data_IF_051552358337
#
_entry.id   IF_051552358337
#
_cell.length_a   1.000
_cell.length_b   1.000
_cell.length_c   1.000
_cell.angle_alpha   90.00
_cell.angle_beta   90.00
_cell.angle_gamma   90.00
#
_symmetry.space_group_name_H-M   'P 1'
#
loop_
_entity.id
_entity.type
_entity.pdbx_description
1 polymer ?
#
# COMPACT_ATOMS: atom_id res chain seq x y z
N UNK A 1 -8.99 11.69 13.81
CA UNK A 1 -8.83 11.08 12.36
C UNK A 1 -8.76 9.34 12.55
N UNK A 2 -9.63 8.81 12.02
CA UNK A 2 -9.39 7.45 11.94
C UNK A 2 -8.39 7.01 11.02
N UNK A 3 -7.65 5.87 11.00
CA UNK A 3 -6.57 5.54 10.49
C UNK A 3 -7.83 4.81 9.38
N UNK A 4 -6.58 4.89 8.13
CA UNK A 4 -6.94 4.51 6.79
C UNK A 4 -7.25 2.92 6.85
N UNK A 5 -8.65 2.72 6.47
CA UNK A 5 -8.97 1.26 6.31
C UNK A 5 -7.79 -0.07 5.39
N UNK A 6 -7.34 -0.84 6.15
CA UNK A 6 -6.94 -1.86 4.94
C UNK A 6 -7.48 -2.11 4.08
N UNK A 7 -7.13 -2.05 3.13
CA UNK A 7 -7.36 -2.75 1.19
C UNK A 7 -8.06 -3.78 1.31
N UNK A 8 -8.24 -4.63 1.71
CA UNK A 8 -8.86 -5.85 2.43
C UNK A 8 -10.39 -5.32 2.62
N UNK A 9 -10.47 -4.22 3.32
CA UNK A 9 -11.90 -4.27 3.26
C UNK A 9 -12.78 -3.79 2.03
N UNK A 10 -11.72 -2.81 1.46
CA UNK A 10 -12.12 -2.19 -0.06
C UNK A 10 -12.65 -3.72 -0.75
N UNK A 11 -11.63 -4.72 -0.52
CA UNK A 11 -11.51 -5.84 -1.69
C UNK A 11 -12.91 -6.59 -1.26
N UNK A 12 -13.49 -6.77 -0.08
CA UNK A 12 -14.45 -7.56 0.61
C UNK A 12 -15.71 -6.73 0.00
N UNK A 13 -15.55 -5.56 -0.01
CA UNK A 13 -16.72 -4.71 -0.63
C UNK A 13 -17.19 -5.03 -1.90
N UNK A 14 -15.85 -5.51 -2.52
CA UNK A 14 -16.24 -5.54 -4.28
C UNK A 14 -16.47 -6.97 -4.31
N UNK A 15 -16.26 -7.91 -3.71
CA UNK A 15 -16.38 -9.37 -3.80
C UNK A 15 -18.28 -9.46 -3.72
N UNK A 16 -18.27 -8.69 -2.86
CA UNK A 16 -19.91 -8.72 -2.25
C UNK A 16 -20.84 -7.98 -3.34
N UNK A 17 -20.00 -6.96 -3.55
CA UNK A 17 -21.14 -6.02 -4.76
C UNK A 17 -21.28 -7.28 -6.03
N UNK A 18 -20.00 -7.81 -6.33
CA UNK A 18 -20.39 -8.57 -7.19
C UNK A 18 -20.83 -10.03 -7.47
N UNK A 19 -21.25 -10.44 -5.97
CA UNK A 19 -21.42 -11.49 -5.65
C UNK A 19 -20.50 -12.65 -6.04
N UNK A 20 -19.18 -12.46 -5.78
CA UNK A 20 -18.26 -12.92 -6.06
C UNK A 20 -17.47 -13.60 -4.75
N UNK A 21 -16.83 -14.76 -4.61
CA UNK A 21 -16.10 -15.59 -3.39
C UNK A 21 -15.04 -15.36 -3.47
N UNK A 22 -14.20 -15.67 -2.89
CA UNK A 22 -12.39 -15.29 -2.39
C UNK A 22 -11.58 -16.24 -3.11
N UNK A 23 -12.59 -17.55 -2.78
CA UNK A 23 -11.69 -18.77 -3.75
C UNK A 23 -12.37 -18.52 -5.40
N UNK A 24 -13.08 -17.84 -5.91
CA UNK A 24 -13.30 -17.55 -7.16
C UNK A 24 -11.86 -16.25 -7.55
N UNK A 25 -12.58 -15.25 -7.20
CA UNK A 25 -11.07 -14.38 -7.16
C UNK A 25 -9.69 -14.69 -7.14
N UNK A 26 -9.17 -15.71 -5.89
CA UNK A 26 -8.18 -16.50 -5.87
C UNK A 26 -8.12 -17.48 -7.58
N UNK A 27 -8.72 -17.78 -7.90
CA UNK A 27 -8.77 -18.90 -9.26
C UNK A 27 -8.75 -17.73 -10.36
N UNK A 28 -9.31 -16.62 -10.05
CA UNK A 28 -9.54 -16.21 -11.62
C UNK A 28 -7.85 -15.50 -11.69
N UNK A 29 -7.68 -15.27 -10.67
CA UNK A 29 -6.47 -13.96 -10.94
C UNK A 29 -4.79 -15.14 -10.41
N UNK A 30 -5.21 -16.11 -10.33
CA UNK A 30 -4.12 -17.33 -10.16
C UNK A 30 -2.99 -16.93 -9.19
N UNK A 31 -3.99 -16.88 -7.63
CA UNK A 31 -2.62 -17.05 -6.62
C UNK A 31 -3.79 -17.71 -5.32
N UNK A 32 -2.86 -18.64 -4.78
CA UNK A 32 -3.83 -19.58 -3.61
C UNK A 32 -4.58 -18.68 -2.87
N UNK A 33 -5.96 -19.25 -2.52
CA UNK A 33 -7.31 -18.72 -2.01
C UNK A 33 -6.77 -18.34 -0.55
N UNK A 34 -6.05 -19.29 0.61
CA UNK A 34 -5.52 -18.58 1.15
C UNK A 34 -5.36 -17.14 1.52
N UNK A 35 -4.00 -17.01 0.07
CA UNK A 35 -3.83 -15.46 0.29
C UNK A 35 -4.76 -14.56 0.29
N UNK A 36 -5.81 -14.85 -0.41
CA UNK A 36 -6.89 -13.87 -0.76
C UNK A 36 -7.47 -13.65 0.55
N UNK A 37 -7.85 -14.25 1.70
CA UNK A 37 -8.51 -14.73 2.79
C UNK A 37 -7.39 -13.94 3.83
N UNK A 38 -6.55 -14.27 3.51
CA UNK A 38 -5.53 -13.61 4.66
C UNK A 38 -5.43 -12.04 4.20
N UNK A 39 -5.66 -11.55 3.11
CA UNK A 39 -6.02 -9.79 2.52
C UNK A 39 -7.02 -9.49 3.13
N UNK A 40 -7.98 -10.14 2.78
CA UNK A 40 -9.62 -10.24 3.09
C UNK A 40 -9.45 -9.62 4.81
N UNK A 41 -8.60 -10.40 5.78
CA UNK A 41 -8.92 -9.96 7.38
C UNK A 41 -7.89 -9.51 7.73
N UNK A 42 -7.49 -8.59 6.62
CA UNK A 42 -6.24 -8.32 7.05
C UNK A 42 -4.70 -8.60 7.51
N UNK A 43 -4.62 -9.81 7.68
CA UNK A 43 -3.36 -10.25 7.76
C UNK A 43 -2.47 -10.19 7.08
N UNK A 44 -2.74 -9.82 5.85
CA UNK A 44 -1.42 -9.95 4.72
C UNK A 44 -1.72 -9.10 4.13
N UNK A 45 -0.08 -8.06 3.88
CA UNK A 45 -0.73 -6.43 2.90
C UNK A 45 -0.35 -6.65 1.38
N UNK A 46 -1.31 -6.26 0.77
CA UNK A 46 -1.07 -6.36 -1.10
C UNK A 46 0.09 -6.38 -1.45
N UNK A 47 1.42 -6.64 -2.02
CA UNK A 47 2.13 -6.51 -2.69
C UNK A 47 2.22 -6.74 -3.47
N UNK A 48 3.18 -5.87 -4.84
CA UNK A 48 2.61 -5.44 -6.11
C UNK A 48 2.49 -6.60 -6.92
N UNK A 49 2.64 -7.94 -6.82
CA UNK A 49 2.51 -8.91 -7.57
C UNK A 49 0.96 -8.93 -7.50
N UNK A 50 0.59 -8.78 -6.37
CA UNK A 50 -1.34 -8.86 -6.05
C UNK A 50 -1.96 -7.90 -6.67
N UNK A 51 -1.28 -6.68 -6.48
CA UNK A 51 -1.79 -5.34 -7.01
C UNK A 51 -2.37 -5.37 -8.79
N UNK A 52 -0.83 -5.64 -8.97
CA UNK A 52 -1.46 -5.65 -10.64
C UNK A 52 -2.49 -6.89 -10.82
N UNK A 53 -2.57 -8.40 -10.53
CA UNK A 53 -3.66 -8.84 -10.75
C UNK A 53 -4.90 -8.64 -10.57
N UNK A 54 -5.00 -7.81 -9.46
CA UNK A 54 -6.50 -7.28 -8.62
C UNK A 54 -6.51 -6.17 -9.93
N UNK A 55 -5.56 -5.17 -10.54
CA UNK A 55 -5.89 -3.58 -10.92
C UNK A 55 -6.42 -4.67 -12.18
N UNK A 56 -5.75 -5.56 -12.68
CA UNK A 56 -6.02 -6.43 -14.36
C UNK A 56 -7.91 -6.96 -13.78
N UNK A 57 -7.82 -7.29 -13.36
CA UNK A 57 -8.89 -8.05 -12.47
C UNK A 57 -10.17 -7.12 -12.76
N UNK A 58 -9.96 -6.08 -12.04
CA UNK A 58 -11.45 -5.18 -11.75
C UNK A 58 -11.10 -3.80 -12.55
N UNK A 59 -10.01 -3.66 -13.24
CA UNK A 59 -10.10 -2.65 -14.86
C UNK A 59 -9.52 -1.26 -14.05
N UNK A 60 -8.44 -1.46 -12.75
CA UNK A 60 -8.39 0.06 -12.40
C UNK A 60 -6.70 -0.48 -12.27
N UNK A 61 -6.11 -0.04 -11.63
CA UNK A 61 -4.30 0.45 -11.29
C UNK A 61 -3.76 -0.82 -10.74
N UNK A 62 -3.15 -0.99 -10.68
CA UNK A 62 -1.95 -1.52 -9.47
C UNK A 62 -1.82 -0.64 -8.35
N UNK A 63 -1.42 0.74 -8.68
CA UNK A 63 -0.90 1.65 -8.10
C UNK A 63 -1.87 2.24 -7.20
N UNK A 64 -3.41 2.05 -7.25
CA UNK A 64 -4.67 2.10 -6.73
C UNK A 64 -4.34 1.48 -5.25
N UNK A 65 -4.24 0.33 -5.32
CA UNK A 65 -4.55 -1.25 -4.70
C UNK A 65 -3.01 -0.54 -3.83
N UNK A 66 -2.04 -0.15 -4.55
CA UNK A 66 -0.57 -0.21 -3.40
C UNK A 66 -0.69 1.30 -2.67
N UNK A 67 -1.76 2.12 -3.31
CA UNK A 67 -1.68 3.56 -2.44
C UNK A 67 -2.69 3.20 -1.32
N UNK A 68 -3.49 2.23 -1.47
CA UNK A 68 -4.62 2.18 -0.37
C UNK A 68 -3.82 1.32 0.46
N UNK A 69 -2.62 0.28 -0.02
CA UNK A 69 -2.11 -0.50 1.33
C UNK A 69 -1.32 0.47 1.98
N UNK A 70 -0.23 1.30 1.38
CA UNK A 70 0.64 2.14 2.19
C UNK A 70 0.43 3.54 2.74
N UNK A 71 -1.33 3.89 2.47
CA UNK A 71 -1.71 4.46 3.13
C UNK A 71 -1.70 3.93 4.65
N UNK A 72 -3.08 2.95 4.73
CA UNK A 72 -3.42 2.33 6.04
C UNK A 72 -1.69 1.52 6.79
N UNK A 73 -0.45 1.57 6.25
CA UNK A 73 0.51 1.11 6.49
C UNK A 73 1.08 2.08 7.36
N UNK A 74 1.50 2.95 6.64
CA UNK A 74 1.49 4.44 7.07
C UNK A 74 0.99 5.12 8.77
N UNK A 75 -0.30 4.93 8.56
CA UNK A 75 -1.52 4.86 9.46
C UNK A 75 -1.36 4.57 10.65
N UNK A 76 -0.99 3.42 10.36
CA UNK A 76 -1.32 2.27 11.47
C UNK A 76 0.41 2.38 12.21
N UNK A 77 2.12 3.30 11.52
CA UNK A 77 2.88 2.99 12.21
C UNK A 77 2.84 4.26 12.81
N UNK A 78 2.20 5.20 12.34
CA UNK A 78 2.10 6.68 12.89
C UNK A 78 1.17 6.75 14.17
N UNK A 79 0.18 5.76 14.43
CA UNK A 79 -0.20 5.80 15.69
C UNK A 79 0.03 4.99 16.72
N UNK A 80 0.85 3.78 16.18
CA UNK A 80 1.20 2.94 17.30
C UNK A 80 2.80 3.32 17.63
N UNK A 81 4.03 4.17 16.46
CA UNK A 81 4.88 4.20 16.97
C UNK A 81 5.15 5.97 16.53
N UNK A 82 4.16 6.52 15.92
CA UNK A 82 4.58 8.17 15.65
C UNK A 82 5.27 8.57 17.00
N UNK A 83 5.19 8.65 18.04
CA UNK A 83 5.52 9.47 18.95
C UNK A 83 6.92 8.86 19.59
N UNK A 84 7.34 7.95 19.43
CA UNK A 84 8.51 7.44 19.30
C UNK A 84 9.38 7.58 18.62
N UNK A 85 8.87 7.37 17.44
CA UNK A 85 9.58 7.77 15.82
C UNK A 85 10.14 9.42 16.12
N UNK A 86 8.80 10.00 16.11
CA UNK A 86 9.58 11.34 16.26
C UNK A 86 10.34 11.83 17.37
N UNK A 87 10.77 11.42 18.70
CA UNK A 87 11.71 11.53 19.51
C UNK A 87 12.82 10.74 18.97
N UNK A 88 12.63 9.83 18.52
CA UNK A 88 14.26 9.61 18.05
C UNK A 88 14.74 10.02 16.80
N UNK A 89 13.88 10.34 16.21
CA UNK A 89 14.53 10.58 14.67
C UNK A 89 14.93 12.18 14.45
N UNK A 90 16.36 12.76 14.51
CA UNK A 90 16.56 13.90 14.40
C UNK A 90 16.29 14.39 12.92
N UNK A 91 15.63 15.61 12.73
CA UNK A 91 15.71 15.98 11.48
C UNK A 91 16.96 16.26 10.82
N UNK A 92 17.46 16.75 9.65
CA UNK A 92 18.56 16.86 9.22
C UNK A 92 18.41 18.59 9.63
N UNK A 93 19.52 19.46 9.50
CA UNK A 93 19.24 20.63 9.89
C UNK A 93 18.55 21.78 8.72
N UNK A 94 18.10 22.61 9.38
CA UNK A 94 17.48 23.56 8.50
C UNK A 94 17.65 23.84 7.15
N UNK A 95 19.54 24.15 7.08
CA UNK A 95 19.81 24.02 5.79
C UNK A 95 19.93 23.10 4.84
N UNK A 96 19.78 21.95 5.41
CA UNK A 96 20.15 20.58 4.82
C UNK A 96 18.88 20.05 4.33
N UNK A 97 17.49 20.33 5.27
CA UNK A 97 16.26 20.11 4.72
C UNK A 97 15.92 20.87 3.44
N UNK A 98 16.17 22.82 3.63
CA UNK A 98 15.98 23.14 2.08
C UNK A 98 16.80 22.30 1.06
N UNK A 99 17.44 22.26 1.37
CA UNK A 99 17.82 21.59 -0.19
C UNK A 99 17.60 20.25 -0.48
N UNK A 100 17.42 19.74 0.49
CA UNK A 100 16.23 18.45 0.10
C UNK A 100 14.78 18.24 -0.42
N UNK A 101 14.06 19.30 -0.45
CA UNK A 101 12.91 19.91 -0.78
C UNK A 101 12.43 18.84 -1.68
N UNK A 102 13.57 18.24 -3.09
CA UNK A 102 13.07 17.40 -3.84
C UNK A 102 13.83 15.96 -3.56
N UNK A 103 13.41 15.06 -3.30
CA UNK A 103 13.79 13.70 -2.90
C UNK A 103 14.38 13.26 -3.96
N UNK A 104 15.24 12.31 -3.05
CA UNK A 104 15.92 11.62 -3.99
C UNK A 104 15.06 10.88 -5.33
N UNK A 105 14.63 10.44 -5.03
CA UNK A 105 13.27 9.63 -5.48
C UNK A 105 12.90 10.69 -7.00
N UNK A 106 12.57 11.88 -6.54
CA UNK A 106 12.17 12.88 -7.55
C UNK A 106 12.93 13.68 -8.47
N UNK A 107 14.22 13.35 -8.34
CA UNK A 107 15.55 13.58 -8.83
C UNK A 107 15.33 13.10 -10.16
N UNK A 108 15.71 13.37 -11.06
CA UNK A 108 16.41 12.44 -12.88
C UNK A 108 17.47 11.97 -11.88
N UNK A 109 17.71 10.63 -12.66
CA UNK A 109 19.64 10.25 -12.39
C UNK A 109 20.40 10.74 -12.64
N UNK A 110 21.37 11.52 -11.78
CA UNK A 110 22.12 11.37 -12.54
C UNK A 110 22.80 10.97 -13.76
N UNK A 111 23.35 11.93 -14.39
CA UNK A 111 23.03 11.90 -15.77
C UNK A 111 24.60 11.10 -16.14
N UNK A 112 24.94 11.25 -14.46
CA UNK A 112 26.18 10.63 -14.39
C UNK A 112 26.03 9.35 -14.62
N UNK A 113 24.94 9.27 -14.64
CA UNK A 113 24.65 8.27 -14.65
C UNK A 113 24.53 8.10 -15.87
N UNK A 114 24.09 8.73 -16.30
CA UNK A 114 23.79 8.66 -17.12
C UNK A 114 24.41 8.34 -17.78
#
# INVERSE_FOLDING_TARGET
>A
MPVAAHPGRLLKRELSARALSANRLALDIGVPSGRITDILNGRRSITADTAVRLGRYFGNSAQFWLDLQSQHDIAVVEREHGAEIGRRVRPADAAQAKMRLSPCWERPPSPHTS
#
